data_IF_867456731629
#
_entry.id   IF_867456731629
#
_cell.length_a   1.000
_cell.length_b   1.000
_cell.length_c   1.000
_cell.angle_alpha   90.00
_cell.angle_beta   90.00
_cell.angle_gamma   90.00
#
_symmetry.space_group_name_H-M   'P 1'
#
loop_
_entity.id
_entity.type
_entity.pdbx_description
1 polymer ?
#
# COMPACT_ATOMS: atom_id res chain seq x y z
N UNK A 1 13.66 40.53 33.31
CA UNK A 1 13.22 38.77 33.83
C UNK A 1 14.55 38.73 33.42
N UNK A 2 15.52 37.70 34.42
CA UNK A 2 16.31 37.28 33.69
C UNK A 2 16.02 35.51 32.95
N UNK A 3 16.25 35.16 31.92
CA UNK A 3 16.35 33.68 31.31
C UNK A 3 16.76 32.94 31.96
N UNK A 4 16.77 32.00 32.35
CA UNK A 4 17.44 31.05 32.63
C UNK A 4 18.30 30.54 31.66
N UNK A 5 19.85 30.44 31.62
CA UNK A 5 20.62 29.54 31.06
C UNK A 5 20.39 28.54 30.31
N UNK A 6 20.71 28.25 29.34
CA UNK A 6 20.34 27.18 27.89
C UNK A 6 21.36 25.71 28.59
N UNK A 7 20.66 24.65 29.04
CA UNK A 7 20.51 23.94 29.43
C UNK A 7 21.64 23.17 28.35
N UNK A 8 22.84 22.86 27.81
CA UNK A 8 23.29 21.79 26.72
C UNK A 8 22.93 20.54 26.85
N UNK A 9 22.74 19.93 25.72
CA UNK A 9 22.21 18.69 25.66
C UNK A 9 23.68 17.56 26.45
N UNK A 10 23.09 16.99 27.38
CA UNK A 10 23.78 16.00 28.10
C UNK A 10 25.22 15.35 27.29
N UNK A 11 25.45 15.90 26.31
CA UNK A 11 26.41 15.02 25.25
C UNK A 11 27.39 15.50 24.57
N UNK A 12 27.72 16.68 25.29
CA UNK A 12 29.21 17.05 24.67
C UNK A 12 30.54 16.44 24.70
N UNK A 13 30.76 15.19 25.39
CA UNK A 13 31.89 14.01 25.31
C UNK A 13 30.96 12.53 24.62
N UNK A 14 30.67 12.38 23.68
CA UNK A 14 29.99 11.67 22.90
C UNK A 14 30.75 11.67 21.45
N UNK A 15 31.43 10.79 21.32
CA UNK A 15 32.43 10.68 19.81
C UNK A 15 31.63 9.95 18.62
N UNK A 16 30.90 9.41 19.03
CA UNK A 16 29.73 8.65 17.96
C UNK A 16 28.33 9.06 18.55
N UNK A 17 28.08 9.94 17.51
CA UNK A 17 26.04 9.39 17.78
C UNK A 17 25.47 8.37 17.08
N UNK A 18 24.69 7.73 17.80
CA UNK A 18 24.04 6.58 17.60
C UNK A 18 22.77 6.88 16.16
N UNK A 19 22.81 6.37 15.64
CA UNK A 19 21.50 6.69 14.64
C UNK A 19 20.10 6.83 15.17
N UNK A 20 19.95 6.31 16.25
CA UNK A 20 18.24 5.99 16.96
C UNK A 20 18.71 7.03 18.27
N UNK A 21 18.64 8.11 18.11
CA UNK A 21 18.77 8.85 19.32
C UNK A 21 17.14 9.56 20.28
N UNK A 22 16.30 9.50 21.13
CA UNK A 22 15.49 10.09 21.60
C UNK A 22 15.02 11.41 21.58
N UNK A 23 15.78 11.66 21.25
CA UNK A 23 15.67 13.26 21.13
C UNK A 23 15.64 13.83 19.65
N UNK A 24 14.85 14.60 19.50
CA UNK A 24 14.55 14.75 18.34
C UNK A 24 14.77 16.90 18.38
N UNK A 25 15.11 17.45 17.10
CA UNK A 25 14.91 18.87 17.01
C UNK A 25 14.35 18.92 16.54
N UNK A 26 13.89 20.45 17.13
CA UNK A 26 13.04 21.40 16.78
C UNK A 26 13.11 22.66 16.39
N UNK A 27 12.34 23.36 15.76
CA UNK A 27 12.62 25.04 15.98
C UNK A 27 11.39 25.80 16.14
N UNK A 28 11.40 26.50 16.99
CA UNK A 28 10.20 27.25 17.55
C UNK A 28 11.49 29.18 17.64
N UNK A 29 9.95 30.13 16.43
CA UNK A 29 10.57 31.14 16.43
C UNK A 29 12.06 31.66 15.92
N UNK A 30 13.00 31.09 15.57
CA UNK A 30 13.85 30.84 14.91
C UNK A 30 14.91 29.93 16.28
N UNK A 31 15.08 29.42 17.48
CA UNK A 31 15.07 28.82 18.06
C UNK A 31 15.16 27.14 18.03
N UNK A 32 16.50 26.30 18.19
CA UNK A 32 15.81 25.34 18.34
C UNK A 32 15.94 24.87 19.59
N UNK A 33 15.01 23.52 19.57
CA UNK A 33 14.85 22.96 21.00
C UNK A 33 14.56 21.38 20.48
N UNK A 34 14.97 20.82 21.68
CA UNK A 34 15.21 19.88 21.97
C UNK A 34 14.33 18.74 22.09
N UNK A 35 13.12 18.06 21.54
CA UNK A 35 12.21 16.76 22.73
C UNK A 35 12.36 15.58 22.53
N UNK A 36 12.19 15.44 23.58
CA UNK A 36 12.52 13.57 23.83
C UNK A 36 10.87 12.80 23.21
N UNK A 37 11.14 11.83 23.35
CA UNK A 37 10.26 10.94 23.29
C UNK A 37 8.80 10.72 24.22
N UNK A 38 9.52 10.48 25.35
CA UNK A 38 8.81 10.57 26.48
C UNK A 38 7.83 11.99 26.14
N UNK A 39 8.07 13.68 25.83
CA UNK A 39 7.33 14.41 25.65
C UNK A 39 5.81 14.37 25.13
N UNK A 40 5.87 13.09 23.70
CA UNK A 40 4.92 12.83 22.92
C UNK A 40 5.54 12.74 21.79
N UNK A 41 4.95 11.31 20.98
CA UNK A 41 5.48 10.99 19.71
C UNK A 41 5.39 9.58 19.69
N UNK A 42 5.99 9.01 18.71
CA UNK A 42 5.99 7.46 18.56
C UNK A 42 7.00 6.59 19.73
N UNK A 43 6.23 5.81 20.48
CA UNK A 43 6.66 4.75 21.70
C UNK A 43 7.23 3.59 21.44
N UNK A 44 7.68 3.14 20.33
CA UNK A 44 8.20 1.71 20.20
C UNK A 44 7.91 0.92 21.53
N UNK A 45 7.73 1.10 22.56
CA UNK A 45 7.60 -0.05 23.66
C UNK A 45 6.19 -0.44 24.13
N UNK A 46 5.12 0.93 23.30
CA UNK A 46 3.58 0.77 23.33
C UNK A 46 3.25 -0.40 22.08
N UNK A 47 3.95 -0.98 21.14
CA UNK A 47 3.77 -1.72 20.52
C UNK A 47 4.57 -2.90 20.15
N UNK A 48 3.90 -3.79 19.79
CA UNK A 48 4.33 -5.55 18.95
C UNK A 48 4.12 -5.46 17.72
N UNK A 49 4.91 -6.70 17.22
CA UNK A 49 4.69 -6.85 16.18
C UNK A 49 4.97 -8.60 15.34
N UNK A 50 3.64 -9.35 15.26
CA UNK A 50 4.23 -10.68 15.24
C UNK A 50 3.42 -11.16 13.96
N UNK A 51 2.79 -12.23 14.32
CA UNK A 51 2.31 -12.86 12.75
C UNK A 51 0.90 -13.04 13.19
N UNK A 52 -0.24 -12.68 12.02
CA UNK A 52 -1.18 -12.74 12.21
C UNK A 52 -1.90 -14.14 11.22
N UNK A 53 -3.25 -14.12 12.48
CA UNK A 53 -3.79 -15.28 11.43
C UNK A 53 -4.51 -15.08 9.51
N UNK A 54 -4.84 -15.79 9.10
CA UNK A 54 -5.60 -15.23 7.92
C UNK A 54 -6.37 -14.61 7.75
N UNK A 55 -7.88 -15.09 8.47
CA UNK A 55 -8.50 -14.69 9.15
C UNK A 55 -8.58 -13.32 9.46
N UNK A 56 -7.89 -13.17 10.83
CA UNK A 56 -8.41 -11.43 11.10
C UNK A 56 -7.30 -11.07 10.35
N UNK A 57 -6.06 -10.86 9.62
CA UNK A 57 -5.64 -10.03 8.61
C UNK A 57 -6.72 -10.11 7.45
N UNK A 58 -7.26 -11.05 7.17
CA UNK A 58 -8.47 -10.60 5.98
C UNK A 58 -9.77 -9.69 6.58
N UNK A 59 -10.04 -10.15 7.49
CA UNK A 59 -11.65 -9.29 8.40
C UNK A 59 -10.55 -7.67 8.30
N UNK A 60 -9.41 -7.09 8.63
CA UNK A 60 -8.96 -6.10 9.13
C UNK A 60 -8.31 -5.36 7.86
N UNK A 61 -8.38 -6.00 6.90
CA UNK A 61 -7.84 -5.52 5.67
C UNK A 61 -9.24 -5.02 4.77
N UNK A 62 -10.18 -5.79 4.72
CA UNK A 62 -11.17 -5.98 3.74
C UNK A 62 -12.13 -4.14 4.92
N UNK A 63 -11.98 -4.50 5.91
CA UNK A 63 -12.37 -2.76 6.99
C UNK A 63 -11.76 -1.45 6.71
N UNK A 64 -10.78 -1.93 6.86
CA UNK A 64 -9.25 -0.68 6.75
C UNK A 64 -8.66 -0.11 5.19
N UNK A 65 -8.31 -1.22 4.41
CA UNK A 65 -7.51 -1.09 3.95
C UNK A 65 -8.45 0.00 2.50
N UNK A 66 -8.39 0.77 2.04
CA UNK A 66 -8.98 1.34 0.70
C UNK A 66 -9.58 0.71 -0.40
N UNK A 67 -8.92 -0.24 -0.86
CA UNK A 67 -9.26 -1.22 -1.72
C UNK A 67 -10.05 -2.29 -1.23
N UNK A 68 -10.36 -2.48 -0.32
CA UNK A 68 -11.19 -3.23 0.09
C UNK A 68 -11.33 -4.81 -0.09
N UNK A 69 -10.27 -5.32 -0.64
CA UNK A 69 -9.53 -6.75 -1.05
C UNK A 69 -8.52 -7.21 -0.37
N UNK A 70 -9.11 -8.66 -0.36
CA UNK A 70 -7.51 -9.72 0.80
C UNK A 70 -6.81 -10.52 -1.13
N UNK A 71 -5.74 -10.21 -0.68
CA UNK A 71 -4.87 -10.74 -1.99
C UNK A 71 -4.70 -12.54 -1.40
N UNK A 72 -3.94 -12.95 -2.14
CA UNK A 72 -2.90 -14.11 -2.36
C UNK A 72 -1.69 -13.95 -0.73
N UNK A 73 -1.88 -14.26 0.67
CA UNK A 73 -0.56 -13.99 1.46
C UNK A 73 0.15 -15.20 1.76
N UNK A 74 1.09 -14.49 1.88
CA UNK A 74 2.35 -15.72 2.37
C UNK A 74 2.90 -15.30 3.41
N UNK A 75 2.80 -14.21 3.94
CA UNK A 75 3.24 -13.82 5.38
C UNK A 75 2.58 -12.90 5.82
N UNK A 76 2.06 -12.73 7.00
CA UNK A 76 0.82 -11.85 7.46
C UNK A 76 1.54 -11.33 9.20
N UNK A 77 1.36 -10.16 9.10
CA UNK A 77 1.52 -9.20 10.49
C UNK A 77 0.71 -8.34 10.99
N UNK A 78 0.63 -8.37 11.73
CA UNK A 78 -0.39 -7.37 12.63
C UNK A 78 0.22 -6.35 13.30
N UNK A 79 0.50 -5.67 13.54
CA UNK A 79 0.64 -4.47 14.61
C UNK A 79 -0.32 -3.99 15.91
N UNK A 80 0.18 -4.33 17.31
CA UNK A 80 -0.74 -4.37 18.45
C UNK A 80 -0.40 -3.22 19.28
N UNK A 81 -1.12 -1.82 20.02
CA UNK A 81 -1.13 -1.88 20.72
C UNK A 81 -0.98 -2.62 21.96
N UNK A 82 -0.23 -2.30 23.08
CA UNK A 82 -0.20 -3.03 24.26
C UNK A 82 -0.15 -2.00 25.56
N UNK A 83 -0.44 -0.99 25.05
CA UNK A 83 -0.55 0.32 26.38
C UNK A 83 -1.77 0.15 27.24
N UNK A 84 -2.57 -0.56 27.13
CA UNK A 84 -3.45 -0.51 28.22
C UNK A 84 -3.45 -2.27 29.02
N UNK A 85 -2.43 -3.07 28.94
CA UNK A 85 -2.39 -4.01 28.87
C UNK A 85 -3.01 -5.64 28.36
N UNK A 86 -3.95 -4.98 27.38
CA UNK A 86 -4.89 -6.15 26.65
C UNK A 86 -3.88 -5.75 25.12
N UNK A 87 -4.16 -6.27 24.41
CA UNK A 87 -3.27 -6.66 23.22
C UNK A 87 -4.21 -6.15 21.85
N UNK A 88 -4.31 -4.90 21.75
CA UNK A 88 -5.12 -4.68 20.18
C UNK A 88 -4.76 -4.73 19.17
N UNK A 89 -5.42 -5.50 18.03
CA UNK A 89 -4.98 -5.00 16.43
C UNK A 89 -4.92 -3.45 16.33
N UNK A 90 -4.00 -2.85 15.85
CA UNK A 90 -4.14 -1.20 15.33
C UNK A 90 -3.03 -1.05 14.37
N UNK A 91 -2.74 -2.45 13.53
CA UNK A 91 -2.47 -2.27 11.73
C UNK A 91 -2.15 -3.93 11.53
N UNK A 92 -2.16 -4.32 10.24
CA UNK A 92 -1.67 -5.08 9.16
C UNK A 92 -0.82 -4.89 8.73
N UNK A 93 -0.08 -5.69 8.27
CA UNK A 93 0.89 -5.92 6.73
C UNK A 93 0.90 -7.54 6.16
N UNK A 94 0.39 -7.56 4.46
CA UNK A 94 0.20 -8.82 4.03
C UNK A 94 1.35 -8.79 2.39
N UNK A 95 2.30 -9.59 3.46
CA UNK A 95 3.19 -9.91 1.71
C UNK A 95 2.99 -10.90 1.25
N UNK A 96 2.44 -11.07 0.12
CA UNK A 96 2.49 -12.13 -0.64
C UNK A 96 2.26 -12.49 -2.22
N UNK A 97 2.02 -12.62 -3.28
CA UNK A 97 2.10 -13.09 -4.20
C UNK A 97 1.03 -12.09 -5.26
N UNK A 98 2.17 -11.40 -6.33
CA UNK A 98 1.52 -10.73 -6.96
C UNK A 98 0.57 -11.38 -7.78
N UNK A 99 0.17 -10.80 -8.77
CA UNK A 99 -0.98 -11.08 -9.74
C UNK A 99 -0.33 -11.81 -10.79
N UNK A 100 0.77 -11.30 -11.63
CA UNK A 100 2.24 -11.89 -12.14
C UNK A 100 3.84 -11.80 -11.51
N UNK A 101 4.37 -13.06 -11.47
CA UNK A 101 5.57 -13.01 -11.47
C UNK A 101 6.38 -11.63 -12.09
N UNK A 102 6.02 -11.91 -13.02
CA UNK A 102 6.74 -10.28 -13.27
C UNK A 102 7.12 -8.76 -12.40
N UNK A 103 6.42 -9.38 -11.62
CA UNK A 103 6.18 -8.18 -10.58
C UNK A 103 7.32 -8.08 -9.56
N UNK A 104 7.62 -9.47 -9.39
CA UNK A 104 8.84 -9.48 -8.53
C UNK A 104 10.17 -9.50 -9.27
N UNK A 105 9.82 -10.55 -10.68
CA UNK A 105 11.47 -10.92 -11.10
C UNK A 105 12.14 -9.66 -12.26
N UNK A 106 10.85 -8.81 -12.54
CA UNK A 106 11.74 -7.71 -12.85
C UNK A 106 12.65 -6.40 -12.21
N UNK A 107 12.03 -6.44 -10.90
CA UNK A 107 12.89 -5.30 -10.29
C UNK A 107 13.73 -6.37 -8.98
N UNK A 108 13.71 -8.08 -9.02
CA UNK A 108 14.42 -8.33 -8.05
C UNK A 108 14.93 -9.89 -8.91
N UNK A 109 15.63 -9.80 -10.13
CA UNK A 109 15.96 -10.91 -11.10
C UNK A 109 16.52 -12.09 -10.38
N UNK A 110 17.31 -11.82 -9.19
CA UNK A 110 18.49 -12.94 -8.96
C UNK A 110 17.64 -13.85 -7.68
N UNK A 111 16.37 -13.09 -7.39
CA UNK A 111 15.45 -13.62 -6.21
C UNK A 111 14.52 -14.39 -6.76
N UNK A 112 14.41 -16.21 -5.75
CA UNK A 112 13.53 -16.86 -6.49
C UNK A 112 12.15 -15.88 -5.81
N UNK A 113 11.10 -16.14 -6.57
CA UNK A 113 9.75 -15.26 -5.67
C UNK A 113 9.19 -16.27 -5.36
N UNK A 114 8.15 -15.41 -4.65
CA UNK A 114 7.02 -16.14 -3.81
C UNK A 114 8.03 -16.90 -2.66
N UNK A 115 9.40 -17.06 -2.30
CA UNK A 115 10.08 -17.25 -1.28
C UNK A 115 11.29 -16.87 -0.74
N UNK A 116 12.33 -15.86 -2.11
CA UNK A 116 13.04 -14.92 -1.50
C UNK A 116 12.79 -13.58 -1.98
N UNK A 117 11.48 -13.48 -2.59
CA UNK A 117 10.97 -12.02 -2.85
C UNK A 117 9.12 -12.10 -2.47
N UNK A 118 8.64 -11.02 -2.31
CA UNK A 118 7.34 -10.98 -2.01
C UNK A 118 7.28 -9.56 -2.94
N UNK A 119 5.87 -9.34 -2.79
CA UNK A 119 4.85 -7.88 -2.94
C UNK A 119 4.22 -7.85 -1.26
N UNK A 120 4.46 -6.41 -0.84
CA UNK A 120 3.83 -5.98 0.29
C UNK A 120 2.67 -5.59 -0.78
N UNK A 121 1.82 -6.00 -0.11
CA UNK A 121 0.53 -6.26 -1.03
C UNK A 121 -1.01 -5.32 -0.41
N UNK A 122 -0.76 -5.45 0.96
CA UNK A 122 -1.60 -4.75 2.12
C UNK A 122 -0.74 -4.47 3.55
N UNK A 123 -0.95 -2.90 3.75
CA UNK A 123 -0.10 -2.32 4.37
C UNK A 123 -1.17 -0.88 4.92
N UNK A 124 -1.41 -1.71 5.98
CA UNK A 124 -2.78 -0.40 6.60
C UNK A 124 -2.81 -0.37 8.21
N UNK A 125 -2.90 1.13 8.80
CA UNK A 125 -2.74 1.27 10.46
C UNK A 125 -4.52 1.78 10.63
N UNK A 126 -4.92 1.91 12.01
CA UNK A 126 -5.51 3.03 11.80
C UNK A 126 -4.60 4.04 12.31
N UNK A 127 -6.17 5.21 12.25
CA UNK A 127 -5.82 7.05 12.39
C UNK A 127 -5.14 7.07 13.69
N UNK A 128 -5.32 6.36 14.59
CA UNK A 128 -4.88 6.63 16.19
C UNK A 128 -3.55 6.22 16.54
N UNK A 129 -2.69 5.27 15.45
CA UNK A 129 -1.75 5.25 15.18
C UNK A 129 -0.83 6.40 15.54
N UNK A 130 0.08 6.69 16.50
CA UNK A 130 0.94 7.97 16.01
C UNK A 130 1.88 8.06 14.96
N UNK A 131 1.87 9.21 14.32
CA UNK A 131 2.77 8.97 13.15
C UNK A 131 4.49 8.78 13.72
N UNK A 132 4.95 8.00 12.33
CA UNK A 132 6.16 6.81 12.80
C UNK A 132 6.04 5.08 12.93
N UNK A 133 4.36 5.37 13.69
CA UNK A 133 4.10 4.01 13.37
C UNK A 133 4.27 2.57 11.88
N UNK A 134 4.07 3.29 11.17
CA UNK A 134 4.39 2.92 9.74
C UNK A 134 5.69 2.46 9.59
N UNK A 135 6.48 3.39 9.98
CA UNK A 135 8.10 3.26 9.57
C UNK A 135 8.52 2.03 10.96
N UNK A 136 8.23 2.29 12.19
CA UNK A 136 8.34 1.08 12.66
C UNK A 136 8.02 -0.28 12.50
N UNK A 137 6.66 -0.70 12.13
CA UNK A 137 6.12 -1.46 11.57
C UNK A 137 6.31 -2.31 10.60
N UNK A 138 6.60 -1.56 9.57
CA UNK A 138 7.35 -2.17 8.47
C UNK A 138 9.06 -2.46 8.76
N UNK A 139 9.47 -1.40 9.02
CA UNK A 139 10.93 -2.24 9.48
C UNK A 139 11.04 -3.58 10.72
N UNK A 140 10.13 -3.84 11.94
CA UNK A 140 9.92 -5.15 11.96
C UNK A 140 9.02 -6.21 10.96
N UNK A 141 8.43 -5.79 9.99
CA UNK A 141 8.06 -6.43 9.65
C UNK A 141 9.14 -7.14 8.66
N UNK A 142 10.13 -6.46 8.00
CA UNK A 142 11.37 -6.69 7.58
C UNK A 142 12.49 -7.47 8.11
N UNK A 143 12.14 -7.34 9.15
CA UNK A 143 13.00 -8.33 10.56
C UNK A 143 13.20 -9.84 10.25
N UNK A 144 11.11 -9.84 10.46
CA UNK A 144 11.15 -11.10 10.60
C UNK A 144 10.97 -11.85 8.91
N UNK A 145 10.49 -11.15 7.77
CA UNK A 145 10.61 -11.04 6.74
C UNK A 145 12.24 -11.92 6.33
N UNK A 146 13.05 -11.09 6.45
CA UNK A 146 14.21 -11.49 6.38
C UNK A 146 14.83 -13.03 7.07
N UNK A 147 14.41 -13.20 8.66
CA UNK A 147 14.80 -14.31 9.30
C UNK A 147 13.97 -15.65 8.48
N UNK A 148 12.91 -15.16 8.07
CA UNK A 148 11.92 -16.24 7.31
C UNK A 148 12.28 -16.81 5.68
N UNK A 149 13.53 -15.82 4.91
CA UNK A 149 14.42 -16.11 4.31
C UNK A 149 14.15 -15.25 2.98
N UNK A 150 13.45 -14.02 2.96
CA UNK A 150 12.82 -13.64 2.19
C UNK A 150 14.58 -12.14 2.17
N UNK A 151 14.56 -11.58 1.04
CA UNK A 151 15.60 -11.02 0.56
C UNK A 151 14.96 -9.63 -0.12
N UNK A 152 14.05 -9.93 -0.86
CA UNK A 152 13.64 -8.62 -1.24
C UNK A 152 12.22 -8.19 -1.06
N UNK A 153 11.69 -7.51 -0.88
CA UNK A 153 10.53 -6.61 -1.18
C UNK A 153 10.23 -5.64 -2.00
N UNK A 154 8.94 -5.97 -2.81
CA UNK A 154 8.27 -4.71 -3.90
C UNK A 154 7.11 -4.54 -3.04
N UNK A 155 6.92 -3.00 -3.19
CA UNK A 155 5.90 -2.15 -2.69
C UNK A 155 5.25 -1.19 -3.97
N UNK A 156 3.75 -1.18 -4.10
CA UNK A 156 3.35 0.07 -4.85
C UNK A 156 2.62 1.12 -4.17
N UNK A 157 2.71 2.30 -4.51
CA UNK A 157 1.93 2.92 -3.75
C UNK A 157 0.99 4.13 -5.03
N UNK A 158 -0.68 4.17 -5.00
CA UNK A 158 -1.46 4.36 -6.06
C UNK A 158 -1.31 5.88 -6.11
N UNK A 159 -1.18 7.22 -6.86
CA UNK A 159 -1.32 8.08 -6.86
C UNK A 159 -2.22 8.21 -7.33
N UNK A 160 -3.12 7.90 -7.73
CA UNK A 160 -4.22 8.23 -8.60
C UNK A 160 -5.39 8.42 -7.62
N UNK A 161 -6.13 9.74 -7.37
CA UNK A 161 -7.45 9.94 -6.67
C UNK A 161 -8.38 9.49 -7.48
N UNK A 162 -9.39 9.31 -6.60
CA UNK A 162 -10.58 8.58 -7.10
C UNK A 162 -11.76 8.63 -6.13
N UNK A 163 -12.83 9.13 -6.77
CA UNK A 163 -14.51 9.70 -6.35
C UNK A 163 -15.54 9.12 -6.90
N UNK A 164 -16.67 8.98 -6.05
CA UNK A 164 -17.50 8.53 -6.48
C UNK A 164 -18.15 9.47 -7.27
N UNK A 165 -19.58 8.60 -7.57
CA UNK A 165 -19.87 9.40 -8.96
C UNK A 165 -20.86 11.14 -8.81
N UNK A 166 -21.05 10.93 -7.35
CA UNK A 166 -21.06 12.12 -6.64
C UNK A 166 -20.24 12.61 -6.16
N UNK A 167 -18.69 12.62 -6.06
CA UNK A 167 -17.72 13.30 -6.11
C UNK A 167 -17.34 12.98 -4.90
N UNK A 168 -17.94 12.35 -3.83
CA UNK A 168 -17.11 12.22 -2.74
C UNK A 168 -15.71 11.81 -2.76
N UNK A 169 -14.83 11.92 -2.07
CA UNK A 169 -13.29 11.43 -2.47
C UNK A 169 -13.38 10.37 -1.93
N UNK A 170 -12.88 9.18 -2.05
CA UNK A 170 -12.58 7.51 -2.23
C UNK A 170 -11.38 7.19 -1.64
N UNK A 171 -10.44 8.26 -2.54
CA UNK A 171 -8.64 7.82 -2.39
C UNK A 171 -8.10 8.95 -3.02
N UNK A 172 -7.70 9.38 -2.18
CA UNK A 172 -6.74 10.41 -2.09
C UNK A 172 -5.50 10.33 -3.10
N UNK A 173 -5.03 9.48 -3.53
CA UNK A 173 -3.62 8.96 -3.91
C UNK A 173 -3.03 9.04 -2.94
N UNK A 174 -1.64 8.55 -3.32
CA UNK A 174 -0.42 8.38 -2.18
C UNK A 174 0.84 8.07 -3.00
N UNK A 175 2.06 8.78 -3.03
CA UNK A 175 3.66 8.74 -3.04
C UNK A 175 4.07 7.87 -2.53
N UNK A 176 4.04 7.18 -1.50
CA UNK A 176 4.67 5.71 -0.58
C UNK A 176 5.77 6.93 0.22
N UNK A 177 5.34 7.97 0.83
CA UNK A 177 6.36 8.41 1.44
C UNK A 177 6.75 7.57 2.77
N UNK A 178 5.86 6.69 3.28
CA UNK A 178 7.10 5.77 4.36
C UNK A 178 7.79 5.08 3.44
N UNK A 179 7.56 4.78 2.19
CA UNK A 179 8.48 4.14 1.63
C UNK A 179 9.96 4.64 1.03
N UNK A 180 9.96 5.97 1.26
CA UNK A 180 10.51 6.81 0.37
C UNK A 180 11.38 6.98 2.18
N UNK A 181 11.00 7.30 3.10
CA UNK A 181 11.36 7.48 4.35
C UNK A 181 11.81 6.03 5.04
N UNK A 182 12.22 4.90 4.71
CA UNK A 182 12.01 3.46 5.29
C UNK A 182 13.09 3.33 3.99
N UNK A 183 13.95 4.06 3.66
CA UNK A 183 14.96 2.98 2.30
C UNK A 183 14.63 2.38 1.09
N UNK A 184 13.27 2.49 0.68
CA UNK A 184 12.76 1.69 -0.54
C UNK A 184 13.08 2.51 -1.50
N UNK A 185 13.97 1.85 -2.81
CA UNK A 185 14.31 2.17 -3.91
C UNK A 185 13.22 2.56 -4.58
N UNK A 186 12.89 3.70 -5.56
CA UNK A 186 12.24 3.87 -6.02
C UNK A 186 12.87 3.08 -7.78
N UNK A 187 11.86 2.57 -8.07
CA UNK A 187 12.22 2.15 -9.41
C UNK A 187 10.95 2.66 -10.43
N UNK A 188 10.43 3.65 -10.41
CA UNK A 188 9.55 4.14 -11.62
C UNK A 188 8.20 3.61 -11.69
N UNK A 189 7.59 3.76 -11.94
CA UNK A 189 6.02 3.61 -12.19
C UNK A 189 6.20 2.04 -13.12
N UNK A 190 4.69 1.18 -12.20
CA UNK A 190 3.83 0.22 -12.99
C UNK A 190 3.57 0.26 -14.66
N UNK A 191 3.24 -0.35 -14.78
CA UNK A 191 2.55 -0.62 -16.56
C UNK A 191 1.36 0.73 -16.46
N UNK A 192 1.30 1.58 -16.99
CA UNK A 192 0.14 2.41 -17.22
C UNK A 192 -0.89 1.70 -17.97
N UNK A 193 -2.38 1.87 -17.04
CA UNK A 193 -3.73 1.07 -17.69
C UNK A 193 -4.70 1.82 -17.86
N UNK A 194 -5.74 1.47 -18.19
CA UNK A 194 -7.09 1.91 -18.29
C UNK A 194 -8.02 1.50 -17.34
N UNK A 195 -8.63 1.64 -15.81
CA UNK A 195 -9.24 1.16 -15.05
C UNK A 195 -10.57 1.43 -15.22
N UNK A 196 -11.45 0.26 -14.92
CA UNK A 196 -12.81 0.63 -14.75
C UNK A 196 -13.33 1.10 -13.35
N UNK A 197 -13.50 2.51 -13.09
CA UNK A 197 -14.14 2.90 -11.81
C UNK A 197 -15.28 3.14 -11.72
N UNK A 198 -16.55 2.44 -10.62
CA UNK A 198 -17.73 1.94 -10.39
C UNK A 198 -18.14 3.66 -9.68
N UNK A 199 -19.25 3.49 -9.87
CA UNK A 199 -19.95 4.77 -9.22
C UNK A 199 -20.01 5.06 -7.82
N UNK A 200 -19.46 3.67 -6.86
CA UNK A 200 -19.14 4.21 -5.62
C UNK A 200 -17.74 4.01 -5.55
N UNK A 201 -16.47 4.68 -6.39
CA UNK A 201 -15.26 4.93 -6.42
C UNK A 201 -14.66 3.87 -6.39
N UNK A 202 -14.90 2.33 -6.26
CA UNK A 202 -14.35 1.38 -6.35
C UNK A 202 -13.80 1.28 -7.40
N UNK A 203 -12.51 0.10 -8.12
CA UNK A 203 -12.14 -0.25 -9.41
C UNK A 203 -12.67 -1.62 -9.21
N UNK A 204 -13.49 -2.03 -10.59
CA UNK A 204 -13.63 -3.30 -11.00
C UNK A 204 -12.55 -3.97 -12.00
N UNK A 205 -11.56 -4.98 -11.60
CA UNK A 205 -10.37 -5.27 -11.54
C UNK A 205 -10.75 -6.32 -13.17
N UNK A 206 -9.83 -5.74 -13.81
CA UNK A 206 -10.21 -6.40 -15.24
C UNK A 206 -9.94 -8.44 -14.58
N UNK A 207 -9.27 -8.61 -13.80
CA UNK A 207 -9.55 -10.47 -13.54
C UNK A 207 -10.43 -10.52 -13.23
N UNK A 208 -11.64 -10.00 -12.22
CA UNK A 208 -13.01 -9.88 -12.11
C UNK A 208 -13.24 -10.16 -13.39
N UNK A 209 -13.51 -9.03 -13.93
CA UNK A 209 -13.94 -9.30 -15.63
C UNK A 209 -13.69 -10.09 -16.34
N UNK A 210 -13.02 -10.72 -16.21
CA UNK A 210 -12.38 -12.07 -16.87
C UNK A 210 -13.07 -13.19 -16.41
N UNK A 211 -13.12 -13.46 -14.93
CA UNK A 211 -14.09 -14.53 -14.48
C UNK A 211 -15.35 -14.10 -15.30
N UNK A 212 -16.40 -13.33 -15.10
CA UNK A 212 -17.35 -12.83 -15.59
C UNK A 212 -17.71 -13.34 -16.81
N UNK A 213 -16.92 -12.68 -18.02
CA UNK A 213 -16.50 -12.97 -19.46
C UNK A 213 -16.71 -14.48 -19.87
N UNK A 214 -15.65 -15.22 -18.99
CA UNK A 214 -15.99 -16.76 -19.63
C UNK A 214 -16.37 -17.70 -18.14
N UNK A 215 -17.20 -17.07 -17.39
CA UNK A 215 -18.19 -17.60 -16.59
C UNK A 215 -16.51 -18.70 -15.78
N UNK A 216 -15.79 -17.80 -15.58
CA UNK A 216 -14.87 -18.69 -14.45
C UNK A 216 -15.48 -18.61 -12.91
N UNK A 217 -14.98 -19.82 -12.63
CA UNK A 217 -15.06 -20.23 -11.10
C UNK A 217 -15.03 -18.98 -10.07
N UNK A 218 -16.02 -18.34 -9.21
CA UNK A 218 -15.97 -17.26 -8.49
C UNK A 218 -16.60 -15.65 -9.54
N UNK A 219 -16.47 -16.25 -10.67
CA UNK A 219 -17.64 -15.14 -11.32
C UNK A 219 -18.72 -14.56 -10.31
N UNK A 220 -19.61 -14.91 -9.97
CA UNK A 220 -21.06 -14.56 -9.50
C UNK A 220 -20.62 -13.14 -8.19
N UNK A 221 -18.99 -13.43 -7.17
CA UNK A 221 -19.01 -12.42 -6.51
C UNK A 221 -18.62 -11.10 -7.56
N UNK A 222 -18.39 -11.09 -8.28
CA UNK A 222 -18.15 -10.18 -9.25
C UNK A 222 -19.65 -9.47 -10.28
N UNK A 223 -20.44 -10.56 -10.50
CA UNK A 223 -21.73 -10.13 -10.95
C UNK A 223 -22.52 -9.72 -9.81
N UNK A 224 -22.30 -10.25 -8.74
CA UNK A 224 -23.43 -9.42 -7.58
C UNK A 224 -22.94 -8.44 -7.16
N UNK A 225 -21.51 -7.79 -7.34
CA UNK A 225 -21.10 -6.51 -7.10
C UNK A 225 -22.00 -5.24 -7.85
N UNK A 226 -22.06 -5.99 -9.12
CA UNK A 226 -22.40 -5.12 -10.28
C UNK A 226 -24.09 -5.11 -10.07
N UNK A 227 -24.70 -5.98 -9.61
CA UNK A 227 -25.99 -6.02 -9.17
C UNK A 227 -26.31 -5.12 -8.29
N UNK A 228 -25.71 -5.26 -6.99
CA UNK A 228 -25.88 -4.45 -6.37
C UNK A 228 -25.51 -2.92 -6.43
N UNK A 229 -25.07 -2.40 -7.39
CA UNK A 229 -25.28 -1.22 -8.34
C UNK A 229 -26.26 -0.59 -8.76
N UNK A 230 -26.77 -2.03 -9.21
CA UNK A 230 -27.75 -1.54 -9.98
C UNK A 230 -27.62 -2.09 -11.54
N UNK A 231 -27.00 -3.39 -11.75
CA UNK A 231 -26.68 -4.15 -13.12
C UNK A 231 -28.06 -5.07 -13.06
N UNK A 232 -28.17 -5.23 -14.61
CA UNK A 232 -29.56 -6.00 -14.65
C UNK A 232 -29.05 -7.71 -14.27
N UNK A 233 -29.92 -8.21 -13.71
CA UNK A 233 -29.41 -9.70 -13.63
C UNK A 233 -29.48 -10.39 -14.50
N UNK A 234 -28.36 -11.53 -14.97
CA UNK A 234 -27.94 -11.88 -15.92
C UNK A 234 -29.14 -13.52 -15.76
N UNK A 235 -29.66 -13.02 -17.38
CA UNK A 235 -31.07 -14.41 -17.45
C UNK A 235 -30.14 -15.64 -18.04
N UNK A 236 -31.01 -16.89 -17.35
CA UNK A 236 -30.48 -18.24 -17.69
C UNK A 236 -30.22 -18.19 -19.36
N UNK A 237 -28.67 -18.57 -19.27
CA UNK A 237 -28.15 -19.23 -20.88
C UNK A 237 -27.60 -17.44 -21.15
N UNK A 238 -27.21 -16.39 -20.67
CA UNK A 238 -26.47 -15.34 -20.97
C UNK A 238 -25.43 -15.35 -21.12
N UNK A 239 -24.96 -14.38 -22.18
CA UNK A 239 -23.41 -14.91 -22.51
C UNK A 239 -22.55 -13.69 -21.49
N UNK A 240 -22.20 -13.76 -21.05
CA UNK A 240 -21.42 -13.48 -19.78
C UNK A 240 -20.39 -11.98 -20.36
N UNK A 241 -19.82 -12.42 -21.25
CA UNK A 241 -18.82 -11.20 -22.32
C UNK A 241 -20.12 -9.86 -22.62
N UNK A 242 -21.49 -10.79 -23.23
CA UNK A 242 -22.30 -9.17 -23.25
C UNK A 242 -22.73 -8.84 -22.51
N UNK A 243 -23.18 -9.43 -21.39
CA UNK A 243 -24.25 -8.90 -20.26
C UNK A 243 -22.94 -8.15 -19.48
N UNK A 244 -21.25 -8.61 -19.20
CA UNK A 244 -20.54 -7.33 -18.40
C UNK A 244 -20.99 -6.05 -19.02
N UNK A 245 -20.62 -5.95 -20.55
CA UNK A 245 -21.06 -4.85 -21.31
C UNK A 245 -22.12 -4.07 -20.68
N UNK A 246 -23.00 -4.79 -21.16
CA UNK A 246 -24.40 -4.00 -20.17
C UNK A 246 -24.40 -3.38 -19.22
N UNK A 247 -23.84 -4.36 -17.55
CA UNK A 247 -23.85 -4.50 -16.55
C UNK A 247 -22.75 -3.09 -16.33
N UNK A 248 -21.58 -3.12 -17.11
CA UNK A 248 -21.06 -1.57 -16.95
C UNK A 248 -21.81 -0.26 -17.18
N UNK A 249 -22.09 -0.22 -18.37
CA UNK A 249 -23.25 0.85 -18.85
C UNK A 249 -24.36 0.52 -17.97
N UNK A 250 -24.88 0.14 -17.47
CA UNK A 250 -26.20 0.34 -16.29
C UNK A 250 -25.64 1.03 -15.10
N UNK A 251 -24.28 0.59 -14.40
CA UNK A 251 -24.31 1.34 -14.03
C UNK A 251 -23.38 2.37 -14.06
N UNK A 252 -23.68 2.56 -14.54
CA UNK A 252 -22.56 3.95 -15.04
C UNK A 252 -20.83 4.57 -15.01
N UNK A 253 -20.41 2.97 -15.10
CA UNK A 253 -18.99 2.77 -15.10
C UNK A 253 -18.50 3.57 -15.98
N UNK A 254 -17.14 4.04 -15.71
CA UNK A 254 -16.03 5.10 -16.37
C UNK A 254 -14.76 4.70 -16.20
N UNK A 255 -14.21 4.76 -17.71
CA UNK A 255 -12.61 4.49 -17.91
C UNK A 255 -11.87 5.74 -17.43
N UNK A 256 -10.91 5.27 -16.35
CA UNK A 256 -10.08 6.07 -15.96
C UNK A 256 -8.73 5.90 -16.23
N UNK A 257 -7.99 6.83 -17.28
CA UNK A 257 -6.55 6.54 -17.13
C UNK A 257 -6.03 6.74 -16.02
N UNK A 258 -5.18 5.34 -15.34
CA UNK A 258 -4.23 5.19 -14.56
C UNK A 258 -2.67 5.07 -14.59
N UNK A 259 -2.04 5.89 -14.81
CA UNK A 259 -0.38 6.00 -15.03
C UNK A 259 0.46 5.24 -14.70
N UNK A 260 0.05 3.90 -13.79
CA UNK A 260 0.69 2.98 -13.04
C UNK A 260 1.04 3.89 -11.64
N UNK A 261 1.51 2.53 -10.75
CA UNK A 261 1.44 3.11 -9.33
C UNK A 261 3.26 3.57 -9.18
N UNK A 262 3.02 4.09 -8.44
CA UNK A 262 4.81 4.29 -8.04
C UNK A 262 5.43 2.87 -7.16
N UNK A 263 6.46 2.45 -7.30
CA UNK A 263 7.09 0.96 -7.63
C UNK A 263 8.44 1.37 -6.57
N UNK A 264 8.40 0.61 -5.57
CA UNK A 264 9.37 0.57 -4.28
C UNK A 264 9.69 -0.74 -4.09
N UNK A 265 11.02 -0.73 -4.43
CA UNK A 265 12.11 -2.21 -4.11
C UNK A 265 13.00 -2.09 -2.61
N UNK A 266 12.70 -2.53 -1.64
CA UNK A 266 13.10 -3.51 -0.14
C UNK A 266 14.41 -4.40 -0.66
N UNK A 267 15.84 -4.24 -0.58
CA UNK A 267 16.78 -5.14 -0.55
C UNK A 267 16.96 -5.82 1.29
N UNK A 268 16.39 -7.17 1.65
CA UNK A 268 16.40 -6.99 2.82
C UNK A 268 17.88 -7.86 2.90
N UNK A 269 18.95 -7.37 4.07
CA UNK A 269 19.90 -7.72 4.81
C UNK A 269 20.39 -7.39 5.84
N UNK A 270 21.21 -7.93 6.62
CA UNK A 270 21.20 -7.48 7.84
C UNK A 270 22.42 -6.41 8.20
N UNK A 271 23.25 -6.75 7.34
CA UNK A 271 24.39 -5.49 7.28
C UNK A 271 23.79 -4.78 5.60
N UNK A 272 24.63 -3.63 5.63
CA UNK A 272 24.55 -3.00 3.75
C UNK A 272 25.19 -3.69 2.76
N UNK A 273 25.91 -4.46 3.24
CA UNK A 273 26.83 -5.69 2.46
C UNK A 273 25.94 -6.48 1.90
N UNK A 274 25.37 -7.22 2.39
CA UNK A 274 24.00 -8.28 2.49
C UNK A 274 23.30 -7.09 1.29
N UNK A 275 22.96 -6.17 1.63
CA UNK A 275 21.46 -5.68 0.58
C UNK A 275 22.15 -5.40 -0.84
N UNK A 276 23.12 -4.73 -0.59
CA UNK A 276 24.04 -4.32 -2.25
C UNK A 276 24.00 -5.82 -2.66
N UNK A 277 24.31 -7.08 -2.44
CA UNK A 277 24.31 -8.00 -2.50
C UNK A 277 23.21 -8.24 -3.64
N UNK A 278 22.15 -7.60 -3.35
CA UNK A 278 20.59 -8.49 -3.62
C UNK A 278 20.83 -7.41 -4.96
N UNK A 279 21.07 -7.76 -6.05
CA UNK A 279 21.03 -6.68 -7.65
C UNK A 279 19.64 -6.51 -7.54
N UNK A 280 19.55 -4.83 -8.38
CA UNK A 280 18.25 -4.47 -8.67
C UNK A 280 18.14 -4.73 -10.33
N UNK A 281 17.08 -5.03 -10.77
CA UNK A 281 17.08 -5.41 -12.15
C UNK A 281 16.56 -4.41 -13.25
N UNK A 282 15.64 -3.20 -11.91
CA UNK A 282 15.24 -1.91 -12.62
C UNK A 282 16.61 -0.89 -12.49
N UNK A 283 16.28 0.30 -12.87
CA UNK A 283 17.02 1.26 -12.16
C UNK A 283 16.28 2.23 -11.33
N UNK A 284 17.06 2.38 -9.69
CA UNK A 284 16.81 3.64 -9.22
C UNK A 284 16.51 5.13 -10.16
N UNK A 285 15.34 5.14 -9.68
CA UNK A 285 15.00 6.72 -10.08
C UNK A 285 14.71 7.88 -9.52
N UNK A 286 15.36 8.91 -9.75
CA UNK A 286 15.12 10.48 -8.76
C UNK A 286 14.55 11.40 -9.92
N UNK A 287 13.89 12.83 -9.13
CA UNK A 287 13.70 12.36 -7.91
C UNK A 287 12.75 11.77 -7.34
N UNK A 288 12.45 11.27 -6.33
CA UNK A 288 11.16 10.56 -5.48
C UNK A 288 10.30 11.55 -5.39
N UNK A 289 8.83 10.43 -5.94
CA UNK A 289 7.79 11.48 -6.07
C UNK A 289 7.42 11.93 -4.97
N UNK A 290 6.70 12.94 -5.05
CA UNK A 290 5.85 14.17 -3.33
C UNK A 290 5.04 14.71 -3.76
N UNK A 291 4.07 14.12 -4.64
CA UNK A 291 2.50 15.29 -5.01
C UNK A 291 1.56 13.59 -5.89
N UNK A 292 0.74 13.36 -5.85
CA UNK A 292 -0.16 12.20 -5.85
C UNK A 292 -0.63 13.05 -7.41
N UNK A 293 -1.05 11.94 -8.25
CA UNK A 293 -1.15 12.37 -9.63
C UNK A 293 -2.54 13.54 -9.71
N UNK A 294 -2.50 14.47 -10.42
CA UNK A 294 -3.65 15.48 -10.44
C UNK A 294 -4.52 14.75 -10.49
N UNK A 295 -6.36 14.81 -10.27
CA UNK A 295 -7.17 14.69 -10.80
C UNK A 295 -7.30 13.99 -11.60
N UNK A 296 -7.74 12.69 -12.25
CA UNK A 296 -8.32 12.73 -13.53
C UNK A 296 -9.19 13.26 -14.39
N UNK A 297 -8.82 14.20 -15.46
CA UNK A 297 -9.97 15.05 -15.92
C UNK A 297 -11.04 14.07 -16.13
N UNK A 298 -12.36 15.01 -15.82
CA UNK A 298 -13.78 14.58 -15.89
C UNK A 298 -14.19 14.67 -17.56
N UNK A 299 -13.26 13.26 -18.04
CA UNK A 299 -14.19 12.52 -19.22
C UNK A 299 -15.60 12.42 -18.59
N UNK A 300 -16.05 13.23 -19.33
CA UNK A 300 -17.51 13.26 -19.63
C UNK A 300 -18.37 11.70 -20.62
N UNK A 301 -17.11 11.15 -20.53
CA UNK A 301 -17.52 9.82 -21.39
C UNK A 301 -17.47 8.86 -20.47
N UNK A 302 -19.37 8.40 -21.07
CA UNK A 302 -19.40 6.85 -20.25
C UNK A 302 -19.16 5.96 -20.90
N UNK A 303 -18.92 4.53 -20.61
CA UNK A 303 -18.38 3.55 -20.56
C UNK A 303 -19.15 3.04 -22.19
N UNK A 304 -17.81 3.54 -22.83
CA UNK A 304 -19.01 3.46 -24.95
C UNK A 304 -18.40 1.92 -25.21
N UNK A 305 -19.55 1.43 -25.75
CA UNK A 305 -19.77 0.35 -26.72
C UNK A 305 -18.23 0.41 -27.10
N UNK A 306 -17.15 -0.82 -27.25
CA UNK A 306 -16.16 -0.78 -28.00
C UNK A 306 -17.17 -0.83 -29.31
N UNK A 307 -16.26 -0.27 -30.54
CA UNK A 307 -17.15 -0.62 -31.71
C UNK A 307 -17.07 -2.26 -32.57
N UNK A 308 -18.28 -2.83 -32.98
CA UNK A 308 -18.06 -4.23 -32.85
C UNK A 308 -17.02 -4.93 -33.92
N UNK A 309 -16.17 -5.62 -33.41
CA UNK A 309 -15.58 -6.86 -34.70
C UNK A 309 -16.93 -7.14 -34.92
N UNK A 310 -17.39 -7.17 -36.30
CA UNK A 310 -18.16 -8.08 -37.07
C UNK A 310 -17.58 -8.91 -37.83
#
# INVERSE_FOLDING_TARGET
MRYPDQEPLPFEDLEEHPTTLPWCQRWRERKHMWRHISEGGFDARRYEVDRLSEADAEAFVLRHHYAASYPAAVQRFGLYDISTGERRLCGVAVFGVPVSKAVLTKPLPELEPYTESLECSRFVLLDECPGNSESFFLARCHTELLASGVRGVVSFADPVPRRTASGILIHRGHCGWIYQSTNGVYAGRATARTIKLLPDGSVFHDRAAQKVRRQEQGHEYAEAQLIALGAPVPRAGFNGAAWLREALVAVGARNVRHRGAHRYVFRLGRSRREREQVKLGLPARQPYPKRPDPEPARSDEPFRRAPGCG
#
